data_IF_303773171831
#
_entry.id   IF_303773171831
#
_cell.length_a   1.000
_cell.length_b   1.000
_cell.length_c   1.000
_cell.angle_alpha   90.00
_cell.angle_beta   90.00
_cell.angle_gamma   90.00
#
_symmetry.space_group_name_H-M   'P 1'
#
loop_
_entity.id
_entity.type
_entity.pdbx_description
1 polymer ?
#
# COMPACT_ATOMS: atom_id res chain seq x y z
N UNK A 1 4.82 20.20 3.11
CA UNK A 1 5.83 20.17 1.95
C UNK A 1 5.51 19.96 0.55
N UNK A 2 6.00 20.85 -0.29
CA UNK A 2 5.53 20.53 -1.96
C UNK A 2 6.81 20.24 -2.77
N UNK A 3 6.69 18.91 -3.47
CA UNK A 3 7.79 18.68 -4.02
C UNK A 3 8.00 18.89 -4.86
N UNK A 4 8.79 18.95 -5.96
CA UNK A 4 9.22 20.14 -7.18
C UNK A 4 9.30 18.72 -8.02
N UNK A 5 9.03 19.00 -9.61
CA UNK A 5 9.44 18.37 -10.96
C UNK A 5 10.31 17.75 -10.92
N UNK A 6 11.33 18.31 -10.36
CA UNK A 6 12.86 17.74 -10.83
C UNK A 6 13.31 16.86 -9.84
N UNK A 7 12.45 16.50 -8.26
CA UNK A 7 12.79 15.84 -7.37
C UNK A 7 12.74 14.18 -8.32
N UNK A 8 14.08 13.44 -7.64
CA UNK A 8 13.85 12.28 -8.48
C UNK A 8 13.66 10.79 -7.03
N UNK A 9 14.40 11.41 -6.12
CA UNK A 9 14.05 10.90 -5.17
C UNK A 9 14.02 11.49 -3.70
N UNK A 10 13.22 10.42 -2.70
CA UNK A 10 12.80 11.22 -1.41
C UNK A 10 13.82 10.25 -0.59
N UNK A 11 14.69 10.40 0.22
CA UNK A 11 15.94 9.88 0.66
C UNK A 11 15.66 9.13 2.01
N UNK A 12 16.20 7.87 2.54
CA UNK A 12 15.73 6.95 3.28
C UNK A 12 15.71 7.94 4.64
N UNK A 13 14.40 7.78 5.58
CA UNK A 13 14.60 8.67 6.79
C UNK A 13 14.41 10.28 6.44
N UNK A 14 14.05 10.81 4.86
CA UNK A 14 14.46 12.17 4.72
C UNK A 14 13.63 12.96 6.01
N UNK A 15 12.09 12.28 6.58
CA UNK A 15 11.50 13.22 7.54
C UNK A 15 11.06 12.51 8.38
N UNK A 16 11.51 11.75 8.57
CA UNK A 16 11.30 10.44 10.16
C UNK A 16 11.50 11.57 11.09
N UNK A 17 10.26 11.50 12.03
CA UNK A 17 9.62 12.09 13.13
C UNK A 17 9.63 13.77 13.07
N UNK A 18 9.53 14.05 11.63
CA UNK A 18 9.47 15.51 11.56
C UNK A 18 7.51 16.06 12.44
N UNK A 19 7.20 16.98 12.94
CA UNK A 19 6.21 17.76 12.78
C UNK A 19 5.63 17.55 11.39
N UNK A 20 5.35 17.00 10.43
CA UNK A 20 5.01 17.68 8.89
C UNK A 20 3.83 17.07 8.72
N UNK A 21 2.82 17.57 8.56
CA UNK A 21 1.38 17.45 8.63
C UNK A 21 0.76 17.30 7.38
N UNK A 22 1.65 17.23 5.92
CA UNK A 22 0.92 17.42 4.49
C UNK A 22 2.23 17.31 3.41
N UNK A 23 2.03 16.54 3.22
CA UNK A 23 2.67 16.28 0.98
C UNK A 23 1.71 16.41 0.00
N UNK A 24 2.81 17.15 -0.64
CA UNK A 24 2.02 17.46 -1.98
C UNK A 24 3.16 16.94 -2.65
N UNK A 25 2.63 15.55 -3.73
CA UNK A 25 3.78 14.64 -4.90
C UNK A 25 2.96 15.06 -6.04
N UNK A 26 1.68 16.03 -6.57
CA UNK A 26 1.08 16.22 -7.45
C UNK A 26 1.91 16.59 -8.63
N UNK A 27 3.03 17.88 -8.51
CA UNK A 27 4.26 18.10 -9.25
C UNK A 27 5.48 17.26 -9.17
N UNK A 28 5.76 16.57 -8.37
CA UNK A 28 6.51 15.24 -8.65
C UNK A 28 6.61 14.34 -10.03
N UNK A 29 6.49 14.89 -10.85
CA UNK A 29 6.94 14.07 -12.06
C UNK A 29 8.06 13.43 -12.93
N UNK A 30 9.11 13.53 -11.97
CA UNK A 30 10.23 12.85 -12.07
C UNK A 30 10.64 12.13 -10.79
N UNK A 31 9.81 11.90 -9.90
CA UNK A 31 9.80 11.06 -8.21
C UNK A 31 9.83 9.32 -8.78
N UNK A 32 11.04 9.19 -8.82
CA UNK A 32 11.10 7.38 -8.77
C UNK A 32 11.27 6.73 -7.67
N UNK A 33 11.51 7.25 -6.99
CA UNK A 33 11.90 6.34 -5.20
C UNK A 33 11.08 7.35 -3.85
N UNK A 34 10.46 6.86 -3.03
CA UNK A 34 10.36 6.77 -1.88
C UNK A 34 11.17 6.07 -0.86
N UNK A 35 12.21 6.45 -0.26
CA UNK A 35 13.31 6.02 0.37
C UNK A 35 12.31 5.15 1.73
N UNK A 36 13.23 4.16 2.55
CA UNK A 36 12.96 3.80 3.61
C UNK A 36 12.84 4.91 4.68
N UNK A 37 11.81 4.48 5.58
CA UNK A 37 10.99 5.78 6.64
C UNK A 37 11.27 7.02 6.25
N UNK A 38 11.13 7.29 5.40
CA UNK A 38 11.30 8.91 4.73
C UNK A 38 10.45 9.73 4.93
N UNK A 39 8.76 8.87 5.65
CA UNK A 39 7.92 9.94 6.35
C UNK A 39 7.68 8.85 7.51
N UNK A 40 8.16 8.48 7.68
CA UNK A 40 8.26 7.80 9.28
C UNK A 40 7.82 8.32 10.58
N UNK A 41 6.98 7.94 11.07
CA UNK A 41 6.37 8.76 12.02
C UNK A 41 6.26 10.28 12.42
N UNK A 42 5.65 10.51 11.23
CA UNK A 42 5.35 11.99 11.31
C UNK A 42 3.79 12.34 11.58
N UNK A 43 3.73 13.38 11.85
CA UNK A 43 1.97 13.37 11.52
C UNK A 43 1.19 14.21 10.19
N UNK A 44 2.16 13.73 9.03
CA UNK A 44 1.19 13.45 8.14
C UNK A 44 -0.05 12.68 7.80
N UNK A 45 -1.05 13.77 7.30
CA UNK A 45 -2.24 13.40 6.81
C UNK A 45 -3.11 14.18 6.27
N UNK A 46 -4.34 13.79 5.94
CA UNK A 46 -4.96 13.89 4.39
C UNK A 46 -4.84 12.65 3.51
N UNK A 47 -5.42 12.84 2.34
CA UNK A 47 -5.25 11.75 1.11
C UNK A 47 -3.63 11.81 0.62
N UNK A 48 -3.42 10.98 0.25
CA UNK A 48 -2.08 10.93 -0.89
C UNK A 48 -2.04 10.22 -2.39
N UNK A 49 -1.84 10.71 -2.94
CA UNK A 49 -1.69 10.00 -4.33
C UNK A 49 -0.34 10.26 -4.90
N UNK A 50 0.37 8.70 -5.01
CA UNK A 50 1.59 8.06 -5.66
C UNK A 50 1.87 8.88 -7.26
N UNK A 51 2.95 9.37 -7.13
CA UNK A 51 3.15 9.96 -8.26
C UNK A 51 3.41 8.59 -9.59
N UNK A 52 3.00 8.60 -10.52
CA UNK A 52 3.05 7.85 -11.59
C UNK A 52 4.38 7.32 -11.95
N UNK A 53 5.70 8.03 -11.62
CA UNK A 53 6.67 7.41 -11.71
C UNK A 53 7.70 6.85 -10.84
N UNK A 54 7.04 7.05 -9.76
CA UNK A 54 7.07 6.08 -8.41
C UNK A 54 7.36 4.59 -8.42
N UNK A 55 8.33 4.54 -8.55
CA UNK A 55 8.58 2.61 -8.96
C UNK A 55 8.31 1.83 -7.34
N UNK A 56 9.08 2.53 -6.70
CA UNK A 56 9.64 2.15 -5.10
C UNK A 56 8.81 2.44 -3.86
N UNK A 57 8.01 2.21 -2.97
CA UNK A 57 7.68 2.82 -1.61
C UNK A 57 8.97 1.87 -0.91
N UNK A 58 9.80 2.71 -0.42
CA UNK A 58 10.88 1.83 1.00
C UNK A 58 9.88 1.05 2.12
N UNK A 59 10.52 0.26 2.52
CA UNK A 59 10.04 -0.33 3.70
C UNK A 59 10.02 1.34 4.80
N UNK A 60 8.75 1.16 5.95
CA UNK A 60 8.10 1.95 6.52
C UNK A 60 7.60 3.13 6.30
N UNK A 61 8.53 3.42 5.14
CA UNK A 61 7.84 4.81 4.66
C UNK A 61 7.00 5.75 4.74
N UNK A 62 5.85 5.22 5.29
CA UNK A 62 4.87 6.33 5.78
C UNK A 62 4.46 5.55 7.14
N UNK A 63 5.00 4.20 7.47
CA UNK A 63 4.49 3.60 8.37
C UNK A 63 4.23 5.08 9.79
N UNK A 64 3.28 4.67 10.74
CA UNK A 64 3.04 5.50 11.90
C UNK A 64 2.61 7.15 11.54
N UNK A 65 1.77 7.00 10.81
CA UNK A 65 1.60 8.57 10.29
C UNK A 65 -0.01 8.72 10.25
N UNK A 66 -0.73 10.00 10.50
CA UNK A 66 -2.06 10.32 10.20
C UNK A 66 -2.99 10.44 8.60
N UNK A 67 -1.75 9.72 8.05
CA UNK A 67 -2.43 9.61 6.67
C UNK A 67 -3.79 9.46 6.42
N UNK A 68 -5.09 9.59 6.26
CA UNK A 68 -6.59 9.29 5.69
C UNK A 68 -6.66 9.19 4.87
N UNK A 69 -8.24 9.16 4.64
CA UNK A 69 -8.71 8.97 3.01
C UNK A 69 -8.47 8.46 2.50
N UNK A 70 -8.06 8.30 1.18
CA UNK A 70 -8.23 7.43 -0.04
C UNK A 70 -6.11 7.27 -0.55
N UNK A 71 -5.99 6.41 -0.18
CA UNK A 71 -4.20 6.62 -0.99
C UNK A 71 -4.36 6.08 -2.53
N UNK A 72 -4.08 6.61 -3.71
CA UNK A 72 -4.14 6.01 -4.72
C UNK A 72 -2.79 5.84 -4.73
N UNK A 73 -2.85 4.64 -5.68
CA UNK A 73 -1.25 4.30 -5.99
C UNK A 73 -0.82 4.65 -7.42
N UNK A 74 0.42 4.86 -8.01
CA UNK A 74 0.04 5.44 -9.10
C UNK A 74 0.12 4.29 -10.38
N UNK A 75 0.11 3.88 -11.62
CA UNK A 75 0.88 2.77 -12.44
C UNK A 75 2.08 2.60 -12.45
N UNK A 76 3.10 3.17 -12.25
CA UNK A 76 4.36 2.59 -12.29
C UNK A 76 4.93 1.94 -11.12
N UNK A 77 3.94 2.15 -9.83
CA UNK A 77 5.07 1.44 -8.33
C UNK A 77 4.91 -0.40 -8.89
N UNK A 78 6.21 -0.80 -8.00
CA UNK A 78 6.46 -2.00 -8.70
C UNK A 78 6.02 -2.71 -7.29
N UNK A 79 6.74 -1.96 -5.93
CA UNK A 79 6.67 -2.29 -4.97
C UNK A 79 6.47 -1.69 -3.81
N UNK A 80 5.50 -1.98 -2.98
CA UNK A 80 5.26 -1.61 -1.51
C UNK A 80 5.95 -2.38 -0.79
N UNK A 81 6.74 -1.73 0.37
CA UNK A 81 7.55 -2.47 0.88
C UNK A 81 6.99 -2.59 2.39
N UNK A 82 7.84 -3.57 3.02
CA UNK A 82 8.15 -4.26 4.09
C UNK A 82 7.40 -2.81 5.29
N UNK A 83 6.23 -2.81 5.98
CA UNK A 83 5.17 -1.85 6.88
C UNK A 83 5.28 -0.45 6.18
N UNK A 84 5.12 -0.25 4.73
CA UNK A 84 5.61 0.94 4.15
C UNK A 84 3.85 1.85 4.32
N UNK A 85 2.97 1.59 4.63
CA UNK A 85 1.23 2.16 5.44
C UNK A 85 1.09 1.63 6.36
N UNK A 86 2.24 0.92 7.61
CA UNK A 86 1.03 0.46 8.73
C UNK A 86 0.96 0.93 9.77
N UNK A 87 -0.28 1.05 10.43
CA UNK A 87 -0.44 1.94 11.55
C UNK A 87 -1.10 3.19 10.92
N UNK A 88 -1.74 3.50 9.71
CA UNK A 88 -2.44 4.39 9.05
C UNK A 88 -4.04 4.36 9.68
N UNK A 89 -4.18 6.33 9.22
CA UNK A 89 -5.81 6.30 9.55
C UNK A 89 -6.59 6.19 7.77
N UNK A 90 -5.72 4.94 7.40
CA UNK A 90 -6.22 5.64 5.80
C UNK A 90 -7.61 4.68 5.70
N UNK A 91 -8.99 5.13 5.21
CA UNK A 91 -9.74 4.65 5.35
C UNK A 91 -10.43 3.80 3.84
N UNK A 92 -9.51 3.99 2.82
CA UNK A 92 -9.73 3.27 1.37
C UNK A 92 -8.42 3.27 0.89
N UNK A 93 -7.89 1.83 0.10
CA UNK A 93 -7.10 1.83 -0.50
C UNK A 93 -7.74 1.67 -2.13
N UNK A 94 -6.50 2.27 -2.83
CA UNK A 94 -7.29 2.59 -4.74
C UNK A 94 -5.84 1.86 -5.46
N UNK A 95 -6.03 0.51 -5.51
CA UNK A 95 -4.86 -0.27 -6.45
C UNK A 95 -5.14 0.10 -8.16
N UNK A 96 -6.41 0.28 -8.29
CA UNK A 96 -6.72 0.16 -9.35
C UNK A 96 -6.20 0.59 -10.85
N UNK A 97 -5.32 1.81 -10.93
CA UNK A 97 -4.08 2.23 -11.34
C UNK A 97 -2.90 1.60 -11.59
N UNK A 98 -2.71 0.42 -10.00
CA UNK A 98 -1.20 -0.02 -10.35
C UNK A 98 -0.80 -0.75 -10.87
N UNK A 99 -0.94 -0.99 -12.09
CA UNK A 99 -0.76 -1.87 -13.26
C UNK A 99 0.31 -2.43 -12.99
N UNK A 100 1.68 -1.73 -12.72
CA UNK A 100 2.62 -2.01 -12.44
C UNK A 100 2.92 -2.97 -11.10
N UNK A 101 2.60 -2.96 -10.28
CA UNK A 101 2.27 -3.50 -8.84
C UNK A 101 2.96 -5.02 -8.47
N UNK A 102 3.86 -5.66 -8.34
CA UNK A 102 4.54 -6.58 -8.31
C UNK A 102 4.26 -7.45 -6.81
N UNK A 103 4.70 -6.49 -6.07
CA UNK A 103 4.66 -7.48 -4.51
C UNK A 103 4.01 -6.07 -3.68
N UNK A 104 3.49 -6.67 -2.41
CA UNK A 104 3.00 -5.96 -1.40
C UNK A 104 3.60 -7.19 -0.48
N UNK A 105 4.55 -5.99 0.38
CA UNK A 105 5.42 -6.19 1.45
C UNK A 105 4.48 -6.60 2.55
N UNK A 106 5.60 -7.92 3.72
CA UNK A 106 5.41 -8.26 4.74
C UNK A 106 4.53 -6.66 5.75
N UNK A 107 3.80 -6.66 6.88
CA UNK A 107 2.91 -5.73 7.10
C UNK A 107 2.39 -4.61 6.30
N UNK A 108 2.19 -4.18 5.53
CA UNK A 108 2.50 -2.89 4.20
C UNK A 108 1.69 -2.53 4.63
N UNK A 109 0.31 -2.89 4.96
CA UNK A 109 -0.62 -2.12 5.34
C UNK A 109 -1.43 -3.01 6.75
N UNK A 110 -0.53 -3.49 7.72
CA UNK A 110 -0.87 -3.71 8.90
C UNK A 110 -1.57 -2.72 9.67
N UNK A 111 -2.48 -3.31 10.58
CA UNK A 111 -3.09 -2.30 11.92
C UNK A 111 -3.45 -1.02 11.49
N UNK A 112 -3.77 -0.75 9.83
CA UNK A 112 -4.31 0.17 9.61
C UNK A 112 -5.82 0.08 9.89
N UNK A 113 -6.51 0.29 11.14
CA UNK A 113 -7.59 -0.15 11.70
C UNK A 113 -9.05 0.72 10.78
N UNK A 114 -8.48 1.43 10.55
CA UNK A 114 -9.66 2.42 9.46
C UNK A 114 -10.03 1.76 8.14
N UNK A 115 -8.84 1.14 7.75
CA UNK A 115 -9.28 0.72 6.31
C UNK A 115 -9.90 -0.53 5.97
N UNK A 116 -10.83 0.21 5.09
CA UNK A 116 -12.25 -0.32 4.70
C UNK A 116 -12.33 -0.91 3.66
N UNK A 117 -13.73 -1.42 3.27
CA UNK A 117 -14.24 -1.53 1.89
C UNK A 117 -13.53 -3.18 1.10
N UNK A 118 -14.27 -2.98 -0.30
CA UNK A 118 -13.62 -4.50 -0.66
C UNK A 118 -11.94 -3.99 -1.42
N UNK A 119 -11.13 -5.11 -1.39
CA UNK A 119 -10.26 -4.74 -1.78
C UNK A 119 -10.01 -5.61 -3.07
N UNK A 120 -9.65 -4.81 -3.95
CA UNK A 120 -9.53 -5.36 -5.67
C UNK A 120 -7.82 -5.78 -5.45
N UNK A 121 -7.03 -7.03 -5.59
CA UNK A 121 -5.63 -7.12 -5.91
C UNK A 121 -5.54 -6.84 -7.00
N UNK A 122 -4.33 -5.78 -8.19
CA UNK A 122 -4.08 -5.95 -9.48
C UNK A 122 -3.85 -7.07 -10.11
N UNK A 123 -3.81 -7.25 -11.46
CA UNK A 123 -3.48 -8.44 -11.99
C UNK A 123 -2.06 -8.79 -12.10
N UNK A 124 -1.43 -8.23 -12.42
CA UNK A 124 0.31 -7.87 -11.91
C UNK A 124 1.14 -8.33 -10.78
N UNK A 125 0.22 -8.60 -9.62
CA UNK A 125 0.81 -8.85 -7.90
C UNK A 125 0.85 -10.38 -8.12
N UNK A 126 2.47 -10.66 -7.80
CA UNK A 126 2.87 -12.11 -7.85
C UNK A 126 2.78 -12.05 -6.03
N UNK A 127 2.96 -11.68 -5.15
CA UNK A 127 3.15 -11.79 -4.14
C UNK A 127 2.57 -10.81 -2.86
N UNK A 128 1.78 -11.49 -1.74
CA UNK A 128 1.54 -10.37 -1.08
C UNK A 128 2.03 -11.27 0.42
N UNK A 129 3.34 -10.20 1.36
CA UNK A 129 3.41 -10.63 2.17
C UNK A 129 3.01 -11.05 3.88
N UNK A 130 3.41 -11.83 4.94
CA UNK A 130 2.90 -11.78 5.80
C UNK A 130 2.53 -10.87 6.47
N UNK A 131 1.25 -10.77 7.21
CA UNK A 131 0.18 -9.97 7.88
C UNK A 131 0.20 -8.64 7.12
N UNK A 132 0.12 -8.53 5.13
CA UNK A 132 0.26 -7.32 4.72
C UNK A 132 -0.89 -6.27 5.31
N UNK A 133 -2.47 -7.12 5.58
CA UNK A 133 -3.59 -6.37 5.49
C UNK A 133 -4.03 -6.90 7.15
N UNK A 134 -3.24 -7.36 8.16
CA UNK A 134 -3.33 -7.50 8.89
C UNK A 134 -4.55 -6.31 9.99
N UNK A 135 -4.95 -6.83 11.03
CA UNK A 135 -5.95 -5.45 11.45
C UNK A 135 -6.38 -4.97 10.66
N UNK A 136 -7.23 -5.06 10.08
CA UNK A 136 -7.89 -3.85 8.85
C UNK A 136 -9.13 -4.28 8.86
N UNK A 137 -10.14 -3.05 8.77
CA UNK A 137 -11.83 -2.74 8.61
C UNK A 137 -11.83 -3.23 7.11
N UNK A 138 -11.24 -4.17 6.18
CA UNK A 138 -11.60 -4.23 5.10
C UNK A 138 -12.83 -5.49 4.87
N UNK A 139 -14.00 -5.14 4.24
CA UNK A 139 -14.96 -6.16 4.12
C UNK A 139 -14.83 -7.32 3.26
N UNK A 140 -14.38 -7.38 2.50
CA UNK A 140 -14.25 -7.82 1.17
C UNK A 140 -13.20 -8.15 0.56
N UNK A 141 -12.22 -9.08 -0.10
CA UNK A 141 -11.36 -9.50 -1.02
C UNK A 141 -11.74 -10.30 -2.34
N UNK A 142 -11.31 -9.49 -3.26
CA UNK A 142 -11.44 -10.15 -4.47
C UNK A 142 -9.75 -10.38 -5.18
N UNK A 143 -9.38 -11.75 -5.43
CA UNK A 143 -8.48 -12.05 -5.94
C UNK A 143 -8.96 -12.67 -7.31
N UNK A 144 -10.12 -12.55 -8.08
CA UNK A 144 -9.93 -13.07 -9.45
C UNK A 144 -9.80 -12.27 -10.66
N UNK A 145 -9.05 -11.24 -9.34
CA UNK A 145 -8.46 -9.99 -10.75
C UNK A 145 -6.84 -9.99 -11.02
N UNK A 146 -6.70 -11.31 -9.69
CA UNK A 146 -4.94 -11.44 -9.54
C UNK A 146 -4.35 -12.87 -10.49
N UNK A 147 -4.58 -12.80 -11.54
CA UNK A 147 -3.88 -14.17 -11.92
C UNK A 147 -2.48 -14.39 -12.26
N UNK A 148 -1.89 -13.87 -11.64
CA UNK A 148 -0.44 -13.80 -11.77
C UNK A 148 -0.04 -13.71 -10.27
N UNK A 149 -1.17 -14.24 -9.23
CA UNK A 149 -0.76 -14.10 -7.65
C UNK A 149 -0.30 -15.59 -7.35
N UNK A 150 0.83 -15.67 -7.33
CA UNK A 150 1.67 -16.95 -6.93
C UNK A 150 1.91 -17.35 -5.31
N UNK A 151 1.91 -16.17 -4.27
CA UNK A 151 2.49 -16.23 -2.77
C UNK A 151 1.30 -15.21 -2.12
N UNK A 152 0.84 -15.62 -1.23
CA UNK A 152 0.03 -15.31 0.07
C UNK A 152 1.03 -15.64 1.29
N UNK A 153 1.19 -14.42 1.53
CA UNK A 153 1.95 -14.70 2.99
C UNK A 153 1.29 -15.33 4.42
N UNK A 154 1.91 -15.71 5.64
CA UNK A 154 0.87 -15.85 6.62
C UNK A 154 0.50 -14.90 7.32
N UNK A 155 -0.97 -15.34 7.69
CA UNK A 155 -1.87 -14.60 8.01
C UNK A 155 -1.73 -13.21 7.57
N UNK A 156 -1.59 -12.93 6.46
CA UNK A 156 -1.71 -11.70 5.63
C UNK A 156 -3.22 -10.76 5.54
N UNK A 157 -4.56 -11.66 5.50
CA UNK A 157 -5.59 -11.67 5.89
C UNK A 157 -6.75 -11.86 7.35
N UNK A 158 -5.94 -11.89 8.17
CA UNK A 158 -6.56 -12.16 9.66
C UNK A 158 -6.74 -10.64 10.13
N UNK A 159 -8.03 -11.04 10.85
CA UNK A 159 -8.79 -9.81 11.09
C UNK A 159 -9.80 -9.43 10.60
N UNK A 160 -9.48 -9.55 9.31
CA UNK A 160 -11.01 -8.74 8.44
C UNK A 160 -12.10 -8.67 8.78
N UNK A 161 -13.04 -7.98 8.81
CA UNK A 161 -14.31 -8.15 9.43
C UNK A 161 -15.38 -8.49 8.50
N UNK A 162 -15.21 -9.03 7.39
CA UNK A 162 -16.03 -9.31 6.45
C UNK A 162 -16.48 -10.78 6.29
N UNK A 163 -17.47 -11.01 5.90
CA UNK A 163 -18.34 -12.49 6.19
C UNK A 163 -18.01 -12.86 5.03
N UNK A 164 -17.77 -12.65 3.64
CA UNK A 164 -17.71 -13.15 2.37
C UNK A 164 -15.92 -13.03 1.63
N UNK A 165 -15.12 -14.16 2.36
CA UNK A 165 -13.71 -14.40 1.27
C UNK A 165 -14.29 -15.49 0.54
N UNK A 166 -14.62 -14.72 -0.86
CA UNK A 166 -15.22 -15.87 -2.00
C UNK A 166 -13.36 -15.99 -2.57
N UNK A 167 -13.04 -17.21 -2.13
CA UNK A 167 -11.96 -18.12 -2.32
C UNK A 167 -12.08 -18.52 -4.07
N UNK A 168 -10.33 -18.06 -4.42
CA UNK A 168 -10.41 -18.35 -5.85
C UNK A 168 -10.78 -19.63 -6.24
N UNK A 169 -11.38 -19.98 -7.30
CA UNK A 169 -11.26 -20.99 -7.87
C UNK A 169 -11.00 -22.58 -6.94
N UNK A 170 -12.14 -23.27 -6.39
CA UNK A 170 -12.12 -24.59 -6.33
C UNK A 170 -11.50 -25.31 -7.87
N UNK A 171 -9.95 -26.09 -6.86
CA UNK A 171 -9.65 -26.95 -8.26
C UNK A 171 -10.67 -27.96 -8.59
N UNK A 172 -10.58 -28.71 -9.78
CA UNK A 172 -11.84 -29.84 -10.31
C UNK A 172 -11.11 -30.82 -8.98
N UNK A 173 -11.87 -31.65 -8.34
CA UNK A 173 -11.81 -32.76 -7.82
C UNK A 173 -11.81 -33.96 -8.72
N UNK A 174 -10.04 -34.04 -8.12
CA UNK A 174 -9.66 -35.40 -8.54
C UNK A 174 -10.32 -36.46 -7.66
N UNK A 175 -10.83 -37.85 -8.78
CA UNK A 175 -11.12 -38.74 -8.53
C UNK A 175 -12.53 -38.56 -7.49
#
# INVERSE_FOLDING_TARGET
LKVGPAVKTIGAFAFEDTKLTGVDLSEATALVEIGQGAFFATDLGGTLVIPAKVTTIGDDAFADTELTGTLKVGFGVHTIGHAAFASTKLTRLDLSEATALVSIGDYAFGDSTDLQGKLVIPSTVTTIGAYAFYNTKLTGLDLSKAPSLVSIGDYAFVGLHGHDVRRPYSAPRLS
#
